data_IF_895775961920
#
_entry.id   IF_895775961920
#
_cell.length_a   1.000
_cell.length_b   1.000
_cell.length_c   1.000
_cell.angle_alpha   90.00
_cell.angle_beta   90.00
_cell.angle_gamma   90.00
#
_symmetry.space_group_name_H-M   'P 1'
#
loop_
_entity.id
_entity.type
_entity.pdbx_description
1 polymer ?
#
# COMPACT_ATOMS: atom_id res chain seq x y z
N UNK A 1 11.17 -18.01 -13.85
CA UNK A 1 10.29 -18.58 -13.24
C UNK A 1 9.37 -19.27 -12.99
N UNK A 2 8.97 -20.29 -12.18
CA UNK A 2 7.90 -21.67 -12.02
C UNK A 2 6.88 -21.33 -11.19
N UNK A 3 7.19 -20.55 -10.07
CA UNK A 3 5.82 -20.02 -9.30
C UNK A 3 6.35 -18.92 -9.26
N UNK A 4 4.94 -18.10 -9.17
CA UNK A 4 4.76 -16.74 -9.36
C UNK A 4 5.36 -16.09 -7.52
N UNK A 5 5.71 -14.72 -7.43
CA UNK A 5 5.96 -14.28 -6.76
C UNK A 5 4.43 -13.63 -6.11
N UNK A 6 4.37 -13.74 -4.77
CA UNK A 6 3.01 -13.29 -3.76
C UNK A 6 3.11 -11.88 -4.16
N UNK A 7 3.99 -10.95 -3.64
CA UNK A 7 4.13 -9.56 -3.72
C UNK A 7 4.22 -8.55 -4.71
N UNK A 8 3.52 -8.01 -5.15
CA UNK A 8 4.11 -6.94 -6.12
C UNK A 8 5.47 -6.22 -5.55
N UNK A 9 6.58 -6.83 -6.32
CA UNK A 9 7.81 -6.33 -6.55
C UNK A 9 7.69 -4.78 -7.19
N UNK A 10 7.03 -4.48 -7.60
CA UNK A 10 7.49 -2.91 -7.93
C UNK A 10 6.88 -2.04 -6.67
N UNK A 11 6.04 -2.15 -5.78
CA UNK A 11 5.50 -1.80 -4.97
C UNK A 11 6.24 -1.79 -3.72
N UNK A 12 6.90 -2.73 -3.68
CA UNK A 12 8.23 -3.59 -2.69
C UNK A 12 9.24 -2.32 -3.04
N UNK A 13 9.78 -2.53 -3.77
CA UNK A 13 10.99 -1.89 -4.56
C UNK A 13 10.89 -0.04 -3.90
N UNK A 14 9.48 0.57 -4.90
CA UNK A 14 9.50 1.63 -4.16
C UNK A 14 9.27 2.16 -2.44
N UNK A 15 8.41 1.28 -1.84
CA UNK A 15 8.38 1.35 -0.25
C UNK A 15 9.74 1.49 0.19
N UNK A 16 10.64 0.30 -0.32
CA UNK A 16 11.69 0.25 0.34
C UNK A 16 12.72 1.31 0.27
N UNK A 17 13.15 1.63 -1.18
CA UNK A 17 13.62 2.75 -1.32
C UNK A 17 13.26 4.20 -0.51
N UNK A 18 12.06 4.32 -0.16
CA UNK A 18 11.66 5.61 0.64
C UNK A 18 11.59 4.95 2.39
N UNK A 19 11.82 3.87 2.43
CA UNK A 19 12.17 3.49 3.75
C UNK A 19 13.71 3.77 4.22
N UNK A 20 14.43 4.04 3.10
CA UNK A 20 16.23 3.73 3.28
C UNK A 20 16.45 4.92 3.39
N UNK A 21 15.61 6.13 3.93
CA UNK A 21 15.95 7.12 4.22
C UNK A 21 16.34 8.00 3.06
N UNK A 22 16.46 8.06 1.93
CA UNK A 22 16.24 8.66 0.68
C UNK A 22 15.86 9.69 0.76
N UNK A 23 16.39 10.95 0.06
CA UNK A 23 15.59 11.96 -0.06
C UNK A 23 13.72 12.28 -0.95
N UNK A 24 13.42 12.69 0.14
CA UNK A 24 11.61 12.65 -0.55
C UNK A 24 11.51 12.82 -1.87
N UNK A 25 11.17 12.44 -2.90
CA UNK A 25 10.86 12.54 -3.71
C UNK A 25 8.86 12.17 -4.16
N UNK A 26 8.46 12.78 -5.04
CA UNK A 26 7.37 12.99 -5.36
C UNK A 26 7.23 11.72 -5.93
N UNK A 27 6.12 11.15 -5.89
CA UNK A 27 5.35 9.64 -6.80
C UNK A 27 4.02 9.88 -7.57
N UNK A 28 3.73 9.15 -8.37
CA UNK A 28 2.45 9.07 -9.14
C UNK A 28 2.44 8.25 -9.74
N UNK A 29 2.24 6.90 -9.98
CA UNK A 29 2.48 6.23 -10.07
C UNK A 29 1.20 5.04 -10.04
N UNK A 30 0.43 4.81 -11.25
CA UNK A 30 -0.66 3.56 -11.31
C UNK A 30 0.18 2.07 -11.46
N UNK A 31 -0.24 1.39 -11.23
CA UNK A 31 0.40 -0.35 -11.24
C UNK A 31 -1.08 -1.14 -11.38
N UNK A 32 -0.62 -2.10 -12.57
CA UNK A 32 -1.87 -3.34 -12.68
C UNK A 32 -1.25 -4.39 -11.87
N UNK A 33 -1.84 -5.43 -11.52
CA UNK A 33 -1.65 -6.47 -11.20
C UNK A 33 -2.61 -7.96 -11.43
N UNK A 34 -2.36 -8.64 -11.56
CA UNK A 34 -3.33 -9.86 -11.99
C UNK A 34 -4.83 -9.67 -11.48
N UNK A 35 -5.63 -10.70 -12.31
CA UNK A 35 -7.52 -10.84 -11.52
C UNK A 35 -7.96 -9.10 -11.89
N UNK A 36 -7.36 -8.20 -12.35
CA UNK A 36 -7.77 -6.80 -12.56
C UNK A 36 -7.39 -6.22 -11.39
N UNK A 37 -6.16 -5.72 -10.40
CA UNK A 37 -6.01 -5.08 -9.23
C UNK A 37 -5.38 -4.29 -9.75
N UNK A 38 -5.93 -2.77 -9.38
CA UNK A 38 -4.82 -1.93 -9.80
C UNK A 38 -4.69 -1.12 -8.68
N UNK A 39 -3.40 -0.79 -8.46
CA UNK A 39 -2.77 -0.09 -7.12
C UNK A 39 -2.20 1.52 -7.52
N UNK A 40 -2.45 2.45 -6.73
CA UNK A 40 -2.34 4.08 -7.12
C UNK A 40 -1.56 4.21 -6.03
N UNK A 41 -0.08 4.53 -6.72
CA UNK A 41 0.80 5.21 -5.14
C UNK A 41 1.30 6.50 -5.87
N UNK A 42 0.78 7.46 -4.79
CA UNK A 42 1.15 8.79 -4.72
C UNK A 42 1.50 9.65 -3.77
N UNK A 43 2.38 10.62 -3.49
CA UNK A 43 2.57 11.25 -2.80
C UNK A 43 1.59 12.37 -2.35
N UNK A 44 1.52 12.51 -1.03
CA UNK A 44 0.13 13.70 -0.95
C UNK A 44 1.42 15.46 -1.61
N UNK A 45 0.25 16.12 -2.45
CA UNK A 45 0.74 17.23 -2.61
C UNK A 45 1.74 18.30 -1.52
N UNK A 46 1.14 18.27 -0.32
CA UNK A 46 1.77 19.09 0.42
C UNK A 46 3.03 18.41 1.10
N UNK A 47 3.04 17.06 1.50
CA UNK A 47 3.81 16.61 1.93
C UNK A 47 4.35 15.29 1.13
N UNK A 48 5.91 15.25 1.16
CA UNK A 48 6.67 14.49 0.10
C UNK A 48 7.03 13.27 0.89
N UNK A 49 6.34 13.75 2.37
CA UNK A 49 6.51 12.43 3.30
C UNK A 49 5.77 11.37 3.59
N UNK A 50 4.54 11.78 3.30
CA UNK A 50 3.45 10.73 3.42
C UNK A 50 2.84 10.61 1.57
N UNK A 51 3.02 8.81 1.56
CA UNK A 51 3.26 8.09 0.69
C UNK A 51 1.46 7.68 1.16
N UNK A 52 0.38 7.75 -0.06
CA UNK A 52 -0.95 7.21 -0.58
C UNK A 52 -0.63 5.93 -1.16
N UNK A 53 -1.45 4.63 -0.70
CA UNK A 53 -1.26 4.25 -1.30
C UNK A 53 -3.09 3.73 -1.50
N UNK A 54 -3.66 3.43 -2.75
CA UNK A 54 -4.71 3.45 -3.03
C UNK A 54 -4.59 2.19 -3.69
N UNK A 55 -5.86 0.90 -3.48
CA UNK A 55 -6.42 -0.04 -4.48
C UNK A 55 -7.86 -0.07 -4.50
N UNK A 56 -7.45 -0.84 -6.29
CA UNK A 56 -9.12 -1.00 -6.22
C UNK A 56 -8.73 -2.42 -7.11
N UNK A 57 -10.02 -2.92 -6.61
CA UNK A 57 -10.24 -4.58 -7.19
C UNK A 57 -11.66 -4.52 -7.49
N UNK A 58 -12.34 -5.08 -8.41
CA UNK A 58 -13.46 -5.53 -8.87
C UNK A 58 -14.71 -6.16 -7.66
N UNK A 59 -13.87 -7.41 -7.13
CA UNK A 59 -14.93 -7.33 -6.09
C UNK A 59 -14.64 -7.22 -4.77
N UNK A 60 -14.41 -6.30 -4.11
CA UNK A 60 -14.33 -5.30 -3.03
C UNK A 60 -15.13 -5.96 -2.51
N UNK A 61 -16.52 -5.26 -2.94
CA UNK A 61 -17.87 -5.08 -2.72
C UNK A 61 -18.54 -6.86 -1.79
N UNK A 62 -18.00 -7.94 -2.38
CA UNK A 62 -18.10 -9.36 -1.96
C UNK A 62 -17.08 -10.06 -1.02
N UNK A 63 -15.76 -9.17 -1.20
CA UNK A 63 -15.27 -9.35 -0.06
C UNK A 63 -15.47 -8.69 1.38
N UNK A 64 -15.68 -7.03 1.24
CA UNK A 64 -16.18 -6.68 2.62
C UNK A 64 -17.50 -7.71 2.88
N UNK A 65 -18.31 -8.07 2.31
CA UNK A 65 -19.45 -8.69 2.82
C UNK A 65 -18.82 -9.76 3.12
N UNK A 66 -17.99 -11.02 2.90
CA UNK A 66 -17.40 -11.80 3.71
C UNK A 66 -16.29 -11.59 4.96
N UNK A 67 -16.32 -10.48 4.84
CA UNK A 67 -15.67 -10.14 6.45
C UNK A 67 -14.20 -9.30 6.14
N UNK A 68 -13.55 -8.87 4.74
CA UNK A 68 -12.37 -8.49 4.51
C UNK A 68 -12.23 -7.29 4.99
N UNK A 69 -13.19 -6.80 5.57
CA UNK A 69 -12.78 -4.95 6.77
C UNK A 69 -12.68 -5.40 7.91
N UNK A 70 -12.82 -6.58 8.65
CA UNK A 70 -12.09 -7.13 9.71
C UNK A 70 -10.68 -7.30 10.11
N UNK A 71 -10.09 -8.33 8.54
CA UNK A 71 -9.27 -8.40 8.32
C UNK A 71 -8.26 -6.96 7.95
N UNK A 72 -8.85 -6.26 7.17
CA UNK A 72 -8.28 -4.97 6.59
C UNK A 72 -7.62 -4.10 8.07
N UNK A 73 -8.79 -3.84 8.77
CA UNK A 73 -8.84 -2.61 9.77
C UNK A 73 -7.99 -3.67 10.92
N UNK A 74 -7.40 -5.00 10.80
CA UNK A 74 -6.57 -5.96 11.96
C UNK A 74 -4.92 -5.52 11.29
N UNK A 75 -4.85 -5.37 9.77
CA UNK A 75 -3.62 -5.64 9.32
C UNK A 75 -3.10 -4.14 9.29
N UNK A 76 -4.08 -3.16 9.17
CA UNK A 76 -3.54 -1.53 8.85
C UNK A 76 -4.45 -1.08 9.58
N UNK A 77 -4.90 -1.14 10.74
CA UNK A 77 -5.26 -0.20 11.43
C UNK A 77 -5.06 1.25 11.86
N UNK A 78 -4.08 1.76 11.58
CA UNK A 78 -3.45 3.25 12.19
C UNK A 78 -3.52 3.38 10.98
N UNK A 79 -2.54 2.87 9.70
CA UNK A 79 -2.66 3.13 8.42
C UNK A 79 -3.62 3.84 7.23
N UNK A 80 -5.07 3.47 7.64
CA UNK A 80 -6.09 2.93 6.97
C UNK A 80 -6.73 4.85 7.24
N UNK A 81 -6.48 5.37 5.68
CA UNK A 81 -7.09 7.09 5.59
C UNK A 81 -8.14 6.54 4.74
N UNK A 82 -8.98 7.64 4.12
CA UNK A 82 -10.20 7.67 3.55
C UNK A 82 -9.76 7.84 2.31
N UNK A 83 -11.03 6.56 1.68
CA UNK A 83 -11.35 5.92 0.15
C UNK A 83 -10.38 7.23 -1.10
N UNK A 84 -9.50 7.14 -1.65
CA UNK A 84 -8.92 7.77 -2.97
C UNK A 84 -10.55 7.81 -3.76
N UNK A 85 -10.83 8.20 -4.53
CA UNK A 85 -12.18 8.75 -5.77
C UNK A 85 -11.71 7.56 -6.43
N UNK A 86 -12.44 6.72 -6.90
CA UNK A 86 -12.30 5.54 -8.39
C UNK A 86 -11.58 4.26 -7.65
N UNK A 87 -11.12 4.60 -5.87
CA UNK A 87 -10.51 3.22 -5.65
C UNK A 87 -11.27 2.60 -4.31
N UNK A 88 -11.10 1.62 -4.12
CA UNK A 88 -11.80 0.51 -3.15
C UNK A 88 -11.20 0.01 -1.71
N UNK A 89 -9.81 0.71 -1.50
CA UNK A 89 -9.42 0.95 -0.07
C UNK A 89 -8.16 1.74 -0.60
N UNK A 90 -7.37 2.51 1.03
CA UNK A 90 -6.77 3.51 0.75
C UNK A 90 -5.69 3.19 2.11
N UNK A 91 -4.97 3.30 1.99
CA UNK A 91 -3.97 3.46 3.11
C UNK A 91 -2.45 4.60 2.83
N UNK A 92 -2.36 4.99 4.12
CA UNK A 92 -1.22 6.34 4.51
C UNK A 92 -0.58 6.23 5.16
N UNK A 93 0.88 6.10 4.46
CA UNK A 93 2.55 5.95 5.12
C UNK A 93 2.95 7.20 5.38
N UNK A 94 2.92 7.24 6.38
CA UNK A 94 3.95 8.71 7.02
C UNK A 94 5.14 7.87 7.77
N UNK A 95 6.44 8.25 6.73
CA UNK A 95 7.67 8.34 6.40
C UNK A 95 8.01 9.20 7.98
N UNK A 96 7.96 9.56 8.17
CA UNK A 96 8.19 10.33 9.65
C UNK A 96 8.16 9.61 11.16
N UNK A 97 6.59 9.08 11.00
CA UNK A 97 6.25 8.40 11.95
C UNK A 97 6.17 6.68 11.80
N UNK A 98 7.24 6.02 11.33
CA UNK A 98 7.42 5.03 10.99
C UNK A 98 8.10 4.70 12.36
N UNK A 99 7.03 2.65 12.78
CA UNK A 99 7.78 2.10 13.53
C UNK A 99 8.92 1.28 13.90
N UNK A 100 9.49 1.39 15.03
CA UNK A 100 11.27 1.72 14.80
C UNK A 100 11.43 -0.15 14.68
N UNK A 101 11.95 -0.18 13.81
CA UNK A 101 12.76 -1.42 13.54
C UNK A 101 12.85 -1.90 11.88
N UNK A 102 13.63 -2.21 11.13
CA UNK A 102 13.39 -2.93 9.83
C UNK A 102 12.52 -4.43 9.83
N UNK A 103 12.76 -4.72 11.03
CA UNK A 103 11.60 -6.07 10.99
C UNK A 103 10.00 -6.11 10.52
N UNK A 104 9.70 -4.73 11.13
CA UNK A 104 8.28 -4.06 11.20
C UNK A 104 7.90 -3.96 9.92
N UNK A 105 8.53 -2.93 9.19
CA UNK A 105 7.97 -2.92 7.69
C UNK A 105 8.60 -3.90 6.56
N UNK A 106 9.35 -5.27 6.89
CA UNK A 106 9.35 -6.61 6.37
C UNK A 106 8.13 -7.21 6.58
N UNK A 107 7.72 -7.00 7.86
CA UNK A 107 6.00 -7.99 7.54
C UNK A 107 5.36 -7.45 7.31
N UNK A 108 5.21 -5.44 6.75
CA UNK A 108 4.00 -4.85 5.60
C UNK A 108 4.17 -5.34 4.74
N UNK A 109 5.95 -5.95 4.20
CA UNK A 109 6.05 -6.08 2.98
C UNK A 109 5.67 -7.94 2.62
N UNK A 110 5.49 -8.31 3.77
CA UNK A 110 5.84 -10.22 3.31
C UNK A 110 4.41 -10.56 3.73
N UNK A 111 3.43 -9.95 4.05
CA UNK A 111 1.85 -10.38 3.57
C UNK A 111 1.13 -9.79 2.40
N UNK A 112 2.00 -8.93 1.31
CA UNK A 112 1.13 -8.83 0.16
C UNK A 112 2.45 -8.64 -0.84
#
# INVERSE_FOLDING_TARGET
MLLLDYQNVLIQSVLTERFSGAPPASIDQTVSDFDGVTFHISTLPETKTKILLSLQIRCFADLVRYGAEQVLQREYGDYICPVENGYDFSILIDLENLPEGKGSYLAFLRYH
#
